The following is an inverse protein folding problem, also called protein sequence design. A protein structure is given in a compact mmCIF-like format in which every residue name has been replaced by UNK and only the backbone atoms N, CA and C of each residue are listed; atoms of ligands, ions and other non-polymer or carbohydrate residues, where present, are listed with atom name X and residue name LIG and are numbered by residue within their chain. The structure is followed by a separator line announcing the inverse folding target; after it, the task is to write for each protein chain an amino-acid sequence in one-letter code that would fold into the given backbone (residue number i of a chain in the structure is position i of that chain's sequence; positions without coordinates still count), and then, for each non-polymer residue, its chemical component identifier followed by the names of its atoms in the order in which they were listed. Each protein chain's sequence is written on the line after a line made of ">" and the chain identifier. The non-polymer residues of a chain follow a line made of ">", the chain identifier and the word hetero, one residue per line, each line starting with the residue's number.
data_IF_240995382057
#
_entry.id   IF_240995382057
#
_cell.length_a   1.000
_cell.length_b   1.000
_cell.length_c   1.000
_cell.angle_alpha   90.00
_cell.angle_beta   90.00
_cell.angle_gamma   90.00
#
_symmetry.space_group_name_H-M   'P 1'
#
loop_
_entity.id
_entity.type
_entity.pdbx_description
1 polymer ?
#
# COMPACT_ATOMS: atom_id res chain seq x y z
N UNK A 1 19.13 12.51 -13.87
CA UNK A 1 18.17 13.86 -13.34
C UNK A 1 16.65 13.24 -12.47
N UNK A 2 16.82 13.93 -11.46
CA UNK A 2 15.74 12.89 -10.31
C UNK A 2 14.63 14.20 -10.48
N UNK A 3 14.39 15.14 -10.77
CA UNK A 3 14.08 16.33 -10.57
C UNK A 3 12.67 15.88 -12.11
N UNK A 4 13.55 15.52 -13.26
CA UNK A 4 12.61 14.75 -14.34
C UNK A 4 11.67 13.50 -14.51
N UNK A 5 12.55 12.40 -13.29
CA UNK A 5 11.95 11.29 -12.86
C UNK A 5 10.69 11.83 -11.62
N UNK A 6 10.82 12.66 -10.91
CA UNK A 6 9.79 13.07 -10.29
C UNK A 6 8.83 13.37 -11.07
N UNK A 7 8.94 14.77 -11.82
CA UNK A 7 8.11 15.49 -12.69
C UNK A 7 7.37 14.17 -13.45
N UNK A 8 8.17 13.44 -13.78
CA UNK A 8 7.20 12.28 -14.89
C UNK A 8 6.27 11.97 -14.48
N UNK A 9 6.94 11.00 -12.86
CA UNK A 9 5.21 10.27 -12.23
C UNK A 9 4.56 11.74 -11.54
N UNK A 10 5.01 12.29 -10.97
CA UNK A 10 3.44 13.65 -10.51
C UNK A 10 2.70 13.76 -11.52
N UNK A 11 3.32 13.83 -12.90
CA UNK A 11 1.93 13.85 -14.10
C UNK A 11 1.43 12.62 -14.54
N UNK A 12 2.15 11.50 -14.25
CA UNK A 12 1.46 10.62 -14.07
C UNK A 12 0.51 10.09 -13.00
N UNK A 13 0.82 10.72 -12.27
CA UNK A 13 -0.24 10.41 -10.56
C UNK A 13 -1.48 11.75 -10.98
N UNK A 14 -1.12 12.49 -11.33
CA UNK A 14 -2.14 13.67 -11.61
C UNK A 14 -3.47 13.25 -12.99
N UNK A 15 -2.41 12.30 -14.00
CA UNK A 15 -3.46 12.17 -15.08
C UNK A 15 -4.16 11.19 -15.07
N UNK A 16 -3.74 10.36 -14.32
CA UNK A 16 -4.46 8.91 -13.95
C UNK A 16 -5.96 9.09 -13.63
N UNK A 17 -6.39 9.81 -12.51
CA UNK A 17 -7.80 10.02 -12.28
C UNK A 17 -8.55 10.48 -13.53
N UNK A 18 -7.89 11.22 -14.26
CA UNK A 18 -8.93 11.65 -15.41
C UNK A 18 -8.59 10.80 -17.04
N UNK A 19 -8.22 9.97 -17.01
CA UNK A 19 -8.00 8.73 -18.16
C UNK A 19 -8.94 8.31 -17.85
N UNK A 20 -9.26 7.45 -19.57
CA UNK A 20 -10.58 6.15 -19.10
C UNK A 20 -9.37 5.43 -18.85
N UNK A 21 -10.72 4.20 -18.35
CA UNK A 21 -10.38 2.99 -17.93
C UNK A 21 -9.01 2.34 -18.65
N UNK A 22 -8.02 1.50 -17.47
CA UNK A 22 -7.10 1.03 -18.35
C UNK A 22 -7.53 -0.31 -18.67
N UNK A 23 -6.90 -0.59 -20.03
CA UNK A 23 -7.40 -2.23 -20.94
C UNK A 23 -5.88 -2.96 -20.05
N UNK A 24 -6.16 -3.90 -20.10
CA UNK A 24 -4.46 -5.12 -19.10
C UNK A 24 -3.64 -4.98 -19.48
N UNK A 25 -3.72 -4.46 -20.73
CA UNK A 25 -1.97 -4.31 -21.34
C UNK A 25 -1.69 -2.56 -20.64
N UNK A 26 -2.29 -1.62 -20.56
CA UNK A 26 -1.99 -0.47 -20.41
C UNK A 26 -1.76 -1.20 -18.35
N UNK A 27 -2.66 -1.37 -17.75
CA UNK A 27 -2.98 -1.53 -16.46
C UNK A 27 -1.35 -2.63 -15.75
N UNK A 28 -1.13 -3.67 -16.79
CA UNK A 28 0.18 -3.99 -16.34
C UNK A 28 1.05 -3.36 -16.64
N UNK A 29 1.48 -2.57 -17.61
CA UNK A 29 2.20 -1.49 -17.86
C UNK A 29 2.66 -0.53 -16.60
N UNK A 30 1.52 0.03 -16.44
CA UNK A 30 1.61 1.25 -15.53
C UNK A 30 1.54 0.45 -13.75
N UNK A 31 1.31 -0.65 -13.67
CA UNK A 31 1.59 -1.21 -12.41
C UNK A 31 3.32 -1.38 -12.42
N UNK A 32 3.53 -2.64 -13.41
CA UNK A 32 5.28 -2.37 -13.15
C UNK A 32 6.21 -1.14 -13.17
N UNK A 33 5.63 -0.12 -14.14
CA UNK A 33 6.25 0.94 -14.18
C UNK A 33 6.27 1.35 -12.59
N UNK A 34 5.19 1.59 -11.54
CA UNK A 34 5.15 2.12 -10.73
C UNK A 34 5.78 1.62 -9.92
N UNK A 35 5.49 -0.02 -9.67
CA UNK A 35 6.59 -1.20 -8.97
C UNK A 35 8.06 -1.04 -8.86
N UNK A 36 8.48 -0.45 -10.25
CA UNK A 36 9.93 -0.01 -10.16
C UNK A 36 10.55 1.37 -9.91
N UNK A 37 9.48 2.24 -9.61
CA UNK A 37 9.83 3.71 -9.31
C UNK A 37 9.88 3.73 -7.74
N UNK A 38 9.12 2.88 -6.99
CA UNK A 38 9.50 2.53 -5.38
C UNK A 38 10.82 2.95 -4.76
N UNK A 39 11.51 2.73 -5.86
CA UNK A 39 13.34 2.08 -5.30
C UNK A 39 13.77 3.57 -5.33
N UNK A 40 13.12 4.62 -6.09
CA UNK A 40 13.55 5.66 -6.57
C UNK A 40 12.98 6.93 -5.33
N UNK A 41 13.16 7.57 -3.81
CA UNK A 41 12.98 8.24 -2.99
C UNK A 41 11.89 9.38 -3.27
N UNK A 42 12.31 10.16 -4.37
CA UNK A 42 11.92 11.72 -4.45
C UNK A 42 10.95 11.20 -5.55
N UNK A 43 10.50 9.91 -6.10
CA UNK A 43 9.27 9.38 -6.69
C UNK A 43 8.03 8.79 -5.73
N UNK A 44 8.25 8.36 -4.35
CA UNK A 44 7.92 7.69 -3.47
C UNK A 44 6.24 7.74 -3.16
N UNK A 45 6.48 8.72 -2.93
CA UNK A 45 4.92 10.22 -2.85
C UNK A 45 4.10 9.83 -4.13
N UNK A 46 4.72 10.27 -4.97
CA UNK A 46 3.59 10.07 -6.72
C UNK A 46 3.46 9.31 -7.01
N UNK A 47 4.41 7.76 -7.08
CA UNK A 47 3.88 6.57 -6.99
C UNK A 47 2.55 6.11 -6.15
N UNK A 48 3.42 5.99 -4.95
CA UNK A 48 1.72 5.98 -4.18
C UNK A 48 0.41 6.74 -4.70
N UNK A 49 0.50 7.66 -5.01
CA UNK A 49 -0.74 8.80 -5.09
C UNK A 49 -1.16 8.59 -6.43
N UNK A 50 -0.56 7.65 -7.36
CA UNK A 50 -1.12 7.19 -8.58
C UNK A 50 -1.42 5.71 -8.42
N UNK A 51 -1.02 4.56 -7.82
CA UNK A 51 -1.03 3.31 -7.00
C UNK A 51 -2.32 3.50 -6.47
N UNK A 52 -2.75 4.27 -5.78
CA UNK A 52 -4.01 4.70 -4.76
C UNK A 52 -5.29 5.15 -6.02
N UNK A 53 -4.95 5.86 -6.68
CA UNK A 53 -5.87 6.63 -7.65
C UNK A 53 -6.45 5.06 -8.03
N UNK A 54 -5.03 4.57 -9.21
CA UNK A 54 -5.43 3.36 -10.42
C UNK A 54 -6.12 2.31 -9.76
N UNK A 55 -6.08 1.88 -8.29
CA UNK A 55 -6.19 0.87 -7.58
C UNK A 55 -7.52 0.91 -7.35
N UNK A 56 -8.03 2.15 -6.50
CA UNK A 56 -9.25 2.23 -5.27
C UNK A 56 -10.30 3.17 -6.19
N UNK A 57 -9.71 4.62 -7.22
CA UNK A 57 -10.58 5.38 -7.85
C UNK A 57 -11.07 4.29 -9.10
N UNK A 58 -10.48 3.17 -9.16
CA UNK A 58 -10.62 3.19 -10.62
C UNK A 58 -11.48 1.49 -10.14
N UNK A 59 -11.19 0.84 -9.13
CA UNK A 59 -11.78 0.02 -8.45
C UNK A 59 -12.62 -1.18 -9.34
N UNK A 60 -14.12 -0.54 -9.95
CA UNK A 60 -14.87 -1.19 -10.74
C UNK A 60 -14.17 -1.78 -12.31
N UNK A 61 -13.32 -1.27 -12.29
CA UNK A 61 -12.91 -1.35 -13.80
C UNK A 61 -11.44 -2.56 -13.79
N UNK A 62 -10.90 -2.12 -12.75
CA UNK A 62 -9.85 -2.77 -11.99
C UNK A 62 -10.02 -4.18 -11.87
N UNK A 63 -10.94 -4.72 -10.71
CA UNK A 63 -10.96 -5.76 -10.25
C UNK A 63 -11.17 -6.93 -10.71
N UNK A 64 -12.03 -7.09 -12.40
CA UNK A 64 -12.13 -7.75 -12.60
C UNK A 64 -10.96 -8.02 -14.06
N UNK A 65 -10.20 -7.30 -14.21
CA UNK A 65 -8.84 -7.23 -14.60
C UNK A 65 -8.03 -8.52 -13.86
N UNK A 66 -7.48 -7.83 -12.90
CA UNK A 66 -7.04 -8.55 -11.84
C UNK A 66 -7.71 -10.31 -11.99
N UNK A 67 -8.83 -9.96 -11.36
CA UNK A 67 -9.39 -11.49 -11.37
C UNK A 67 -9.25 -12.02 -12.66
N UNK A 68 -9.03 -11.67 -13.47
CA UNK A 68 -9.10 -12.50 -15.24
C UNK A 68 -7.66 -12.71 -16.04
N UNK A 69 -6.66 -12.05 -15.64
CA UNK A 69 -5.46 -11.40 -16.57
C UNK A 69 -4.31 -11.51 -15.45
N UNK A 70 -3.53 -12.81 -15.51
CA UNK A 70 -2.28 -13.06 -14.52
C UNK A 70 -1.37 -11.96 -14.76
N UNK A 71 -0.85 -11.83 -15.92
CA UNK A 71 0.07 -10.55 -15.37
C UNK A 71 -0.54 -9.02 -15.08
N UNK A 72 -1.61 -8.97 -14.71
CA UNK A 72 -1.96 -7.68 -14.22
C UNK A 72 -1.91 -8.18 -12.82
N UNK A 73 -2.11 -8.95 -12.56
CA UNK A 73 -2.36 -9.73 -11.24
C UNK A 73 -0.81 -9.37 -10.10
N UNK A 74 0.21 -10.25 -11.45
CA UNK A 74 1.44 -10.29 -10.87
C UNK A 74 2.00 -9.03 -11.04
N UNK A 75 1.67 -8.02 -11.94
CA UNK A 75 2.37 -6.64 -12.22
C UNK A 75 1.67 -5.66 -10.51
N UNK A 76 0.35 -6.05 -9.93
CA UNK A 76 -0.35 -5.94 -8.52
C UNK A 76 0.92 -6.46 -7.58
N UNK A 77 1.10 -7.99 -8.06
CA UNK A 77 2.07 -8.33 -6.79
C UNK A 77 3.16 -7.88 -6.89
N UNK A 78 4.03 -7.14 -8.00
CA UNK A 78 5.33 -6.54 -7.40
C UNK A 78 5.19 -5.60 -6.71
N UNK A 79 3.98 -4.32 -7.52
CA UNK A 79 4.01 -3.42 -6.60
C UNK A 79 3.49 -3.57 -5.10
N UNK A 80 2.87 -4.67 -4.60
CA UNK A 80 2.83 -4.91 -3.07
C UNK A 80 4.25 -5.26 -2.47
N UNK A 81 4.71 -5.58 -3.00
CA UNK A 81 6.39 -6.47 -3.12
C UNK A 81 7.15 -4.78 -2.42
N UNK A 82 6.94 -4.04 -3.57
CA UNK A 82 8.10 -2.85 -3.40
C UNK A 82 7.51 -2.04 -2.20
N UNK A 83 5.69 -2.09 -2.12
CA UNK A 83 5.75 -0.92 -1.03
C UNK A 83 6.42 -1.56 0.42
N UNK A 84 6.16 -3.13 0.39
CA UNK A 84 6.50 -3.58 1.93
C UNK A 84 7.94 -3.89 2.12
N UNK A 85 8.61 -4.01 0.61
CA UNK A 85 10.00 -4.39 0.99
C UNK A 85 10.87 -2.92 1.22
N UNK A 86 10.57 -1.82 0.02
CA UNK A 86 11.55 -0.89 -0.43
C UNK A 86 11.09 0.71 0.02
N UNK A 87 9.59 0.75 0.90
CA UNK A 87 9.63 1.71 1.07
C UNK A 87 9.77 1.54 2.96
N UNK A 88 10.65 2.77 3.25
CA UNK A 88 10.38 2.97 4.91
C UNK A 88 8.62 4.08 4.90
N UNK A 89 7.85 3.60 5.41
CA UNK A 89 6.66 3.94 5.53
C UNK A 89 6.74 5.20 6.37
N UNK A 90 7.74 5.06 7.53
CA UNK A 90 7.31 5.87 8.70
C UNK A 90 8.39 6.85 8.45
N UNK A 91 9.09 7.22 7.23
CA UNK A 91 10.27 8.88 6.89
C UNK A 91 8.71 9.52 6.16
N UNK A 92 7.51 9.01 5.77
CA UNK A 92 6.79 9.36 4.70
C UNK A 92 6.13 10.74 5.57
N UNK A 93 5.46 11.58 4.84
CA UNK A 93 4.40 12.54 5.49
C UNK A 93 3.01 12.06 5.71
N UNK A 94 2.46 12.07 6.89
CA UNK A 94 0.94 11.51 7.27
C UNK A 94 -0.05 10.79 5.83
N UNK A 95 -0.12 11.75 5.53
CA UNK A 95 -0.77 11.48 4.34
C UNK A 95 -0.27 10.27 3.25
N UNK A 96 0.64 10.28 3.37
CA UNK A 96 1.55 9.29 2.54
C UNK A 96 1.62 7.87 3.07
N UNK A 97 2.07 7.89 4.29
CA UNK A 97 1.85 6.87 4.99
C UNK A 97 0.28 6.09 4.92
N UNK A 98 -0.99 7.14 5.08
CA UNK A 98 -2.28 6.35 5.03
C UNK A 98 -2.13 6.05 3.35
N UNK A 99 -1.55 6.74 2.59
CA UNK A 99 -1.16 5.74 1.54
C UNK A 99 -1.05 4.31 1.13
N UNK A 100 0.27 4.42 1.21
CA UNK A 100 1.10 3.11 1.59
C UNK A 100 0.08 2.21 2.58
N UNK A 101 -0.64 2.48 3.47
CA UNK A 101 -1.37 0.83 4.15
C UNK A 101 -2.48 0.84 3.27
N UNK A 102 -3.33 1.60 3.02
CA UNK A 102 -4.75 1.54 2.18
C UNK A 102 -4.26 0.55 0.75
N UNK A 103 -2.78 1.02 -0.23
CA UNK A 103 -2.18 0.32 -1.30
C UNK A 103 -2.23 -1.45 -0.57
N UNK A 104 -1.60 -1.35 0.56
CA UNK A 104 -0.87 -2.86 0.88
C UNK A 104 -2.35 -3.57 1.39
N UNK A 105 -3.33 -2.79 1.80
CA UNK A 105 -4.83 -3.37 1.95
C UNK A 105 -5.09 -3.89 0.72
N UNK A 106 -5.06 -2.93 -0.18
CA UNK A 106 -6.07 -3.31 -1.63
C UNK A 106 -5.51 -4.38 -2.32
N UNK A 107 -4.12 -4.37 -2.43
CA UNK A 107 -3.29 -5.54 -3.50
C UNK A 107 -3.88 -6.71 -2.50
N UNK A 108 -3.26 -6.78 -1.42
CA UNK A 108 -3.10 -7.90 -0.64
C UNK A 108 -4.27 -8.91 -0.31
N UNK A 109 -5.47 -7.65 0.22
CA UNK A 109 -6.90 -8.11 0.69
C UNK A 109 -7.88 -8.13 0.11
N UNK A 110 -7.96 -7.19 -0.50
CA UNK A 110 -9.37 -6.91 -1.25
C UNK A 110 -9.30 -7.48 -2.92
N UNK A 111 -8.11 -7.20 -3.89
CA UNK A 111 -7.74 -8.16 -5.05
C UNK A 111 -7.49 -9.61 -4.65
N UNK A 112 -7.09 -9.77 -3.54
CA UNK A 112 -6.30 -10.88 -3.36
C UNK A 112 -4.90 -11.05 -4.24
N UNK A 113 -3.90 -10.51 -4.31
CA UNK A 113 -3.37 -10.75 -5.79
C UNK A 113 -1.97 -11.73 -4.67
N UNK A 114 -1.10 -12.21 -5.67
CA UNK A 114 0.11 -12.79 -5.27
C UNK A 114 1.08 -11.89 -4.27
N UNK A 115 1.17 -12.57 -2.93
CA UNK A 115 1.42 -12.03 -1.72
C UNK A 115 3.16 -12.48 -1.91
N UNK A 116 3.89 -11.33 -1.48
CA UNK A 116 5.52 -11.42 -1.93
C UNK A 116 6.26 -12.23 -0.60
N UNK A 117 7.30 -12.56 -0.81
CA UNK A 117 7.72 -13.17 0.18
C UNK A 117 8.30 -12.35 1.41
N UNK A 118 7.81 -13.16 2.98
CA UNK A 118 7.98 -12.27 4.14
C UNK A 118 7.24 -10.82 3.97
N UNK A 119 6.07 -11.04 3.50
CA UNK A 119 4.72 -10.33 3.17
C UNK A 119 5.07 -9.25 5.07
N UNK A 120 4.21 -10.79 5.77
CA UNK A 120 4.26 -10.91 7.46
C UNK A 120 5.19 -9.67 8.24
N UNK A 121 6.46 -9.67 7.77
CA UNK A 121 7.60 -8.83 7.94
C UNK A 121 7.53 -7.43 7.91
N UNK A 122 7.55 -7.42 6.34
CA UNK A 122 6.93 -5.92 5.54
C UNK A 122 6.58 -5.26 6.19
N UNK A 123 5.22 -5.74 6.75
CA UNK A 123 4.17 -5.31 6.97
C UNK A 123 4.12 -4.67 8.48
N UNK A 124 4.53 -5.57 9.05
CA UNK A 124 5.44 -5.19 10.37
C UNK A 124 6.40 -3.88 10.32
N UNK A 125 7.44 -4.33 9.27
CA UNK A 125 8.24 -2.97 9.12
C UNK A 125 7.09 -1.81 8.58
N UNK A 126 6.84 -1.92 8.03
CA UNK A 126 5.71 -0.88 7.58
C UNK A 126 4.92 0.01 8.29
N UNK A 127 4.72 -0.89 9.55
CA UNK A 127 4.21 -0.76 10.59
C UNK A 127 4.20 0.09 11.90
N UNK A 128 5.92 -0.38 11.87
CA UNK A 128 6.38 -0.08 13.44
C UNK A 128 6.64 1.53 13.18
N UNK A 129 6.14 1.98 14.59
CA UNK A 129 6.47 3.19 14.94
C UNK A 129 5.22 4.10 14.40
N UNK A 130 4.21 3.72 13.95
CA UNK A 130 3.23 4.90 13.39
C UNK A 130 1.86 5.16 14.81
N UNK A 131 2.31 6.51 14.69
CA UNK A 131 1.57 7.10 16.42
C UNK A 131 0.27 7.49 15.92
N UNK A 132 -0.45 7.76 14.70
CA UNK A 132 -1.55 8.11 13.56
C UNK A 132 -2.29 7.26 14.17
N UNK A 133 -3.83 7.53 14.92
CA UNK A 133 -4.83 6.73 14.80
C UNK A 133 -5.65 6.21 14.14
N UNK A 134 -5.62 7.50 12.68
CA UNK A 134 -6.03 7.04 11.49
C UNK A 134 -5.50 5.61 10.95
N UNK A 135 -4.00 5.77 10.51
CA UNK A 135 -3.89 4.78 9.99
C UNK A 135 -3.32 3.71 10.93
N UNK A 136 -3.02 4.13 12.27
CA UNK A 136 -3.43 2.65 13.04
C UNK A 136 -4.73 1.97 12.89
N UNK A 137 -5.65 2.50 12.40
CA UNK A 137 -7.04 1.98 12.43
C UNK A 137 -7.27 1.13 11.07
N UNK A 138 -6.34 1.11 9.92
CA UNK A 138 -6.53 0.59 8.74
C UNK A 138 -5.28 -0.56 9.14
N UNK A 139 -3.86 -0.04 9.81
CA UNK A 139 -2.99 -1.17 10.52
C UNK A 139 -3.48 -2.57 11.01
N UNK A 140 -4.57 -1.81 12.23
CA UNK A 140 -5.08 -3.04 13.21
C UNK A 140 -6.26 -3.57 12.39
N UNK A 141 -6.82 -2.98 11.38
CA UNK A 141 -7.78 -4.00 10.06
C UNK A 141 -7.59 -4.81 9.18
N UNK A 142 -6.03 -4.51 8.79
CA UNK A 142 -5.06 -5.35 8.08
C UNK A 142 -5.12 -6.71 8.85
N UNK A 143 -4.56 -6.52 10.42
CA UNK A 143 -3.76 -7.32 11.12
C UNK A 143 -4.42 -8.73 11.23
N UNK A 144 -6.05 -8.68 11.61
CA UNK A 144 -7.07 -10.02 11.65
C UNK A 144 -7.24 -10.47 10.19
N UNK A 145 -7.03 -10.09 8.94
CA UNK A 145 -7.11 -10.39 7.45
C UNK A 145 -5.80 -11.15 7.54
N UNK A 146 -4.38 -11.00 7.61
CA UNK A 146 -3.10 -11.52 8.18
C UNK A 146 -3.20 -13.01 8.69
N UNK A 147 -4.31 -13.00 10.27
CA UNK A 147 -4.62 -14.06 10.85
C UNK A 147 -5.27 -14.46 10.05
N UNK A 148 -6.52 -14.90 9.44
CA UNK A 148 -7.44 -15.13 8.81
C UNK A 148 -7.23 -16.11 7.73
N UNK A 149 -5.96 -15.12 7.08
CA UNK A 149 -5.65 -16.22 5.83
C UNK A 149 -4.61 -16.95 6.18
N UNK A 150 -4.12 -17.34 7.67
CA UNK A 150 -3.07 -17.92 7.82
C UNK A 150 -1.86 -17.68 7.79
N UNK A 151 -1.64 -16.45 7.27
CA UNK A 151 0.30 -15.68 7.15
C UNK A 151 0.85 -15.93 8.37
N UNK A 152 0.00 -15.80 9.43
CA UNK A 152 0.86 -15.96 10.82
C UNK A 152 1.60 -17.71 10.65
N UNK A 153 2.50 -18.22 10.60
CA UNK A 153 2.56 -19.56 10.61
C UNK A 153 3.77 -20.02 11.13
N UNK A 154 4.19 -18.82 11.60
CA UNK A 154 5.71 -19.37 12.93
C UNK A 154 5.36 -18.81 13.81
N UNK A 155 6.29 -18.32 15.10
CA UNK A 155 6.31 -18.46 16.15
C UNK A 155 6.86 -16.80 16.12
N UNK A 156 7.72 -16.60 15.38
CA UNK A 156 8.58 -15.55 14.84
C UNK A 156 7.76 -14.51 14.16
N UNK A 157 6.46 -15.25 12.91
CA UNK A 157 5.56 -14.11 12.28
C UNK A 157 4.72 -13.22 13.31
N UNK A 158 4.64 -14.29 14.96
CA UNK A 158 3.83 -13.83 15.73
C UNK A 158 4.50 -12.97 16.95
N UNK A 159 5.42 -13.54 17.01
CA UNK A 159 6.28 -12.27 17.71
C UNK A 159 5.95 -10.86 17.05
N UNK A 160 6.22 -10.97 15.99
CA UNK A 160 6.89 -9.77 14.84
C UNK A 160 5.10 -9.02 14.62
N UNK A 161 4.26 -9.86 14.87
CA UNK A 161 3.03 -8.59 14.96
C UNK A 161 2.76 -8.30 15.80
N UNK A 162 2.94 -8.83 17.06
CA UNK A 162 2.93 -8.76 18.24
C UNK A 162 3.46 -7.98 19.08
N UNK A 163 4.90 -7.35 18.59
CA UNK A 163 5.76 -6.11 18.88
C UNK A 163 5.06 -4.98 18.08
N UNK A 164 4.65 -5.30 16.97
CA UNK A 164 4.07 -3.76 16.26
C UNK A 164 2.88 -3.54 16.74
N UNK A 165 2.09 -4.14 18.00
CA UNK A 165 0.87 -3.98 17.89
C UNK A 165 0.53 -3.77 19.45
N UNK A 166 1.16 -4.95 20.37
CA UNK A 166 1.04 -4.94 21.35
C UNK A 166 1.30 -3.34 22.55
N UNK A 167 1.98 -2.68 21.60
CA UNK A 167 2.52 -1.34 22.26
C UNK A 167 0.91 -0.16 22.25
N UNK A 168 0.19 -0.41 21.81
CA UNK A 168 -1.14 0.54 21.43
C UNK A 168 -2.03 -0.07 23.11
N UNK A 169 -2.03 -1.01 23.42
CA UNK A 169 -2.83 -1.10 24.72
C UNK A 169 -2.59 -0.94 26.03
N UNK A 170 -3.60 -0.37 26.54
CA UNK A 170 -4.95 -0.41 26.16
C UNK A 170 -4.90 0.53 25.16
N UNK A 171 -5.74 1.05 24.04
CA UNK A 171 -5.94 1.76 23.02
C UNK A 171 -6.36 3.39 23.92
N UNK A 172 -6.01 4.07 24.13
CA UNK A 172 -6.72 5.41 24.20
C UNK A 172 -6.47 6.22 23.51
N UNK A 173 -7.42 6.81 22.91
CA UNK A 173 -7.64 7.94 21.60
C UNK A 173 -8.77 8.90 21.80
N UNK A 174 -8.55 10.22 22.46
CA UNK A 174 -9.25 11.70 22.14
C UNK A 174 -8.95 12.34 21.37
N UNK A 175 -9.88 12.80 20.02
CA UNK A 175 -9.43 13.96 19.06
C UNK A 175 -9.70 14.92 19.62
N UNK A 176 -8.88 15.58 19.30
CA UNK A 176 -8.50 16.71 19.61
C UNK A 176 -10.21 17.71 19.06
N UNK A 177 -10.37 18.52 19.97
CA UNK A 177 -11.81 19.73 19.66
C UNK A 177 -11.52 20.31 18.32
N UNK A 178 -12.30 19.93 17.31
CA UNK A 178 -12.37 21.17 16.41
C UNK A 178 -11.45 20.29 15.17
N UNK A 179 -11.06 19.18 15.13
CA UNK A 179 -10.40 17.96 14.29
C UNK A 179 -11.02 17.84 12.81
N UNK A 180 -10.64 18.61 11.85
CA UNK A 180 -11.64 18.89 10.92
C UNK A 180 -10.84 17.78 9.81
N UNK A 181 -9.52 17.37 9.76
CA UNK A 181 -8.57 16.76 8.62
C UNK A 181 -8.04 14.93 9.14
N UNK A 182 -8.40 14.24 7.77
CA UNK A 182 -8.08 12.88 7.65
C UNK A 182 -7.03 13.19 7.11
#
# INVERSE_FOLDING_TARGET
>A
NDLVRNLATSLLATAIPHSPPANPTALTTLLTFLSARLKDEPCVREVLRASESLLLTSRASVAPMLSAHAECADAAGLLLAAVVRDVHVQSLALGDRARAYRVIEACAFEFGVPLPERFVEGFCSAMDGERDPRNLKTCFHIIPKIAERGLIATPEDADAVFSVSSCYFPVTFQPPPGDTVG
#
